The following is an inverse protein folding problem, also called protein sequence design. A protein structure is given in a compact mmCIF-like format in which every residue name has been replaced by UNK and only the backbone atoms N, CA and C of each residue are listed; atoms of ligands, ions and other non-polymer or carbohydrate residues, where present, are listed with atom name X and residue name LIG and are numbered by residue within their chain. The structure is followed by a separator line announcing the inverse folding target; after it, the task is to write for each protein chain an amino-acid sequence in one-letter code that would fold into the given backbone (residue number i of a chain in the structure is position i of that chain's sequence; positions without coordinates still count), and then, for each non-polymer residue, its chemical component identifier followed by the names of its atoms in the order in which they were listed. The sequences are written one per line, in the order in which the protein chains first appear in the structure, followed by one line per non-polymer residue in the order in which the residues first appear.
data_IF_000142417566
#
_entry.id   IF_000142417566
#
_cell.length_a   1.000
_cell.length_b   1.000
_cell.length_c   1.000
_cell.angle_alpha   90.00
_cell.angle_beta   90.00
_cell.angle_gamma   90.00
#
_symmetry.space_group_name_H-M   'P 1'
#
loop_
_entity.id
_entity.type
_entity.pdbx_description
1 polymer ?
#
# COMPACT_ATOMS: atom_id res chain seq x y z
N UNK A 1 -6.03 12.54 -24.54
CA UNK A 1 -5.51 12.42 -23.35
C UNK A 1 -4.62 11.60 -23.07
N UNK A 2 -3.51 11.24 -22.95
CA UNK A 2 -2.18 11.17 -22.55
C UNK A 2 -2.83 9.49 -21.37
N UNK A 3 -2.70 8.36 -21.83
CA UNK A 3 -2.98 7.47 -20.95
C UNK A 3 -2.24 7.62 -19.52
N UNK A 4 -2.90 6.87 -18.47
CA UNK A 4 -2.44 7.15 -16.99
C UNK A 4 -0.82 6.15 -17.28
N UNK A 5 -0.98 5.37 -18.05
CA UNK A 5 0.41 4.40 -17.63
C UNK A 5 1.38 5.01 -18.75
N UNK A 6 0.93 5.70 -19.56
CA UNK A 6 2.18 6.51 -20.16
C UNK A 6 2.45 7.63 -19.60
N UNK A 7 1.60 8.24 -18.58
CA UNK A 7 2.06 9.80 -17.54
C UNK A 7 3.06 8.84 -16.83
N UNK A 8 2.73 7.81 -16.06
CA UNK A 8 3.58 7.59 -15.51
C UNK A 8 5.07 6.81 -15.44
N UNK A 9 4.75 6.06 -17.07
CA UNK A 9 6.60 5.87 -17.92
C UNK A 9 6.95 7.01 -18.31
N UNK A 10 6.47 8.10 -18.83
CA UNK A 10 7.20 8.96 -19.61
C UNK A 10 7.80 10.05 -18.32
N UNK A 11 6.85 10.41 -16.94
CA UNK A 11 7.35 11.49 -16.08
C UNK A 11 8.11 10.39 -14.70
N UNK A 12 8.28 9.27 -14.77
CA UNK A 12 9.18 8.30 -13.66
C UNK A 12 8.33 8.41 -12.08
N UNK A 13 7.05 8.27 -12.60
CA UNK A 13 5.87 8.72 -11.29
C UNK A 13 5.89 7.71 -10.05
N UNK A 14 6.71 7.77 -8.90
CA UNK A 14 7.08 6.85 -7.73
C UNK A 14 5.40 6.49 -7.11
N UNK A 15 4.51 5.81 -8.02
CA UNK A 15 3.00 5.56 -7.82
C UNK A 15 3.13 4.00 -7.71
N UNK A 16 2.22 3.81 -5.98
CA UNK A 16 2.45 2.08 -6.18
C UNK A 16 1.07 1.52 -7.00
N UNK A 17 1.62 1.02 -8.14
CA UNK A 17 0.13 -0.37 -9.17
C UNK A 17 0.17 -0.84 -7.66
N UNK A 18 -1.07 -0.93 -8.00
CA UNK A 18 -1.73 -2.08 -6.72
C UNK A 18 -3.03 -2.86 -7.96
N UNK A 19 -2.08 -4.41 -8.52
CA UNK A 19 -2.99 -5.47 -9.11
C UNK A 19 -4.17 -5.93 -8.53
N UNK A 20 -5.01 -6.58 -9.07
CA UNK A 20 -6.20 -6.88 -8.78
C UNK A 20 -5.56 -8.31 -7.78
N UNK A 21 -6.35 -8.06 -6.12
CA UNK A 21 -5.53 -9.10 -5.74
C UNK A 21 -6.86 -8.95 -4.49
N UNK A 22 -6.75 -10.34 -3.50
CA UNK A 22 -7.38 -10.83 -2.29
C UNK A 22 -6.45 -10.37 -1.20
N UNK A 23 -7.69 -10.28 -0.10
CA UNK A 23 -6.34 -9.68 1.38
C UNK A 23 -7.44 -10.65 2.18
N UNK A 24 -6.30 -11.39 3.23
CA UNK A 24 -6.61 -12.70 4.42
C UNK A 24 -6.15 -11.88 5.00
N UNK A 25 -6.34 -12.06 6.27
CA UNK A 25 -5.96 -12.48 7.87
C UNK A 25 -5.68 -14.19 8.04
N UNK A 26 -4.29 -14.16 8.35
CA UNK A 26 -4.06 -15.37 9.05
C UNK A 26 -3.53 -15.16 10.43
N UNK A 27 -4.43 -16.70 11.07
CA UNK A 27 -3.53 -16.25 12.41
C UNK A 27 -2.60 -17.10 13.01
N UNK A 28 -1.49 -17.05 13.57
CA UNK A 28 -0.36 -17.51 13.76
C UNK A 28 -0.87 -18.32 15.06
N UNK A 29 -1.75 -18.88 15.78
CA UNK A 29 -2.19 -19.52 16.75
C UNK A 29 -1.88 -18.85 18.10
N UNK A 30 -2.91 -17.84 18.21
CA UNK A 30 -3.54 -17.06 19.22
C UNK A 30 -1.90 -15.81 19.19
N UNK A 31 -1.16 -15.82 18.15
CA UNK A 31 0.39 -14.71 18.13
C UNK A 31 1.36 -15.44 18.55
N UNK A 32 1.20 -16.95 18.89
CA UNK A 32 2.22 -18.03 19.13
C UNK A 32 3.53 -18.51 18.55
N UNK A 33 3.01 -18.25 17.18
CA UNK A 33 4.00 -18.61 15.80
C UNK A 33 4.30 -17.19 15.40
N UNK A 34 3.82 -16.30 15.40
CA UNK A 34 4.01 -14.97 14.55
C UNK A 34 5.46 -14.49 14.35
N UNK A 35 6.74 -14.90 15.24
CA UNK A 35 7.94 -14.36 15.18
C UNK A 35 8.29 -15.36 13.78
N UNK A 36 7.73 -16.45 13.91
CA UNK A 36 8.97 -17.29 13.22
C UNK A 36 8.11 -17.13 11.28
N UNK A 37 7.01 -17.65 11.57
CA UNK A 37 6.13 -16.47 10.23
C UNK A 37 6.97 -15.50 9.60
N UNK A 38 7.69 -14.65 10.50
CA UNK A 38 7.80 -13.44 10.09
C UNK A 38 9.39 -13.55 9.77
N UNK A 39 10.20 -13.96 10.51
CA UNK A 39 11.05 -13.91 10.54
C UNK A 39 11.64 -15.32 9.17
N UNK A 40 10.81 -15.89 9.36
CA UNK A 40 11.00 -16.87 8.10
C UNK A 40 10.45 -17.29 7.02
N UNK A 41 9.96 -15.90 6.60
CA UNK A 41 8.90 -15.39 5.61
C UNK A 41 8.18 -16.18 5.37
N UNK A 42 7.17 -16.91 5.74
CA UNK A 42 6.57 -17.81 5.35
C UNK A 42 4.54 -17.50 5.94
N UNK A 43 3.43 -17.97 5.66
CA UNK A 43 2.43 -17.88 6.31
C UNK A 43 2.30 -19.82 6.42
N UNK A 44 1.79 -20.13 7.82
CA UNK A 44 1.15 -21.95 7.56
C UNK A 44 0.13 -22.27 7.96
N UNK A 45 -0.45 -23.01 8.28
CA UNK A 45 -1.84 -23.92 8.47
C UNK A 45 -1.65 -25.07 9.41
N UNK A 46 -2.13 -25.65 10.29
CA UNK A 46 -2.04 -27.10 10.86
C UNK A 46 -3.02 -27.78 10.56
N UNK A 47 -3.34 -29.17 10.97
CA UNK A 47 -4.11 -30.38 10.64
C UNK A 47 -3.63 -31.06 9.47
N UNK A 48 -1.90 -31.53 9.67
CA UNK A 48 -0.86 -32.17 9.10
C UNK A 48 -1.48 -33.34 8.63
N UNK A 49 -2.11 -34.25 8.93
CA UNK A 49 -2.80 -35.22 8.70
C UNK A 49 -3.49 -35.52 7.12
N UNK A 50 -3.99 -33.83 6.71
CA UNK A 50 -4.71 -33.89 5.31
C UNK A 50 -3.32 -32.91 4.72
N UNK A 51 -2.34 -33.43 4.10
CA UNK A 51 -0.75 -32.33 3.68
C UNK A 51 -1.70 -32.50 2.23
N UNK A 52 -2.03 -33.52 1.77
CA UNK A 52 -2.27 -34.06 0.41
C UNK A 52 -3.44 -32.86 -0.19
N UNK A 53 -2.80 -32.48 -1.19
CA UNK A 53 -3.59 -31.12 -2.11
C UNK A 53 -4.79 -31.48 -2.74
N UNK A 54 -4.40 -33.03 -3.50
CA UNK A 54 -5.55 -33.23 -4.56
C UNK A 54 -6.81 -34.15 -3.74
N UNK A 55 -6.62 -34.43 -2.31
CA UNK A 55 -7.90 -34.45 -1.71
C UNK A 55 -8.94 -33.52 -1.72
N UNK A 56 -8.08 -32.02 -2.08
CA UNK A 56 -9.44 -31.07 -2.04
C UNK A 56 -9.34 -30.35 -3.46
N UNK A 57 -8.69 -31.04 -4.48
CA UNK A 57 -9.50 -30.61 -5.95
C UNK A 57 -10.54 -31.00 -6.73
N UNK A 58 -11.25 -30.50 -7.23
CA UNK A 58 -12.64 -30.89 -7.90
C UNK A 58 -12.29 -31.86 -8.90
N UNK A 59 -13.33 -32.69 -8.77
CA UNK A 59 -14.19 -33.08 -8.05
C UNK A 59 -13.78 -33.63 -6.79
N UNK A 60 -14.43 -32.69 -6.06
CA UNK A 60 -14.28 -33.36 -4.38
C UNK A 60 -15.63 -33.82 -3.62
N UNK A 61 -15.52 -34.94 -3.22
CA UNK A 61 -16.73 -34.82 -2.40
C UNK A 61 -16.76 -34.28 -0.98
N UNK A 62 -16.84 -33.81 -0.65
CA UNK A 62 -16.93 -32.52 0.73
C UNK A 62 -17.16 -33.02 1.89
N UNK A 63 -18.22 -33.73 1.85
CA UNK A 63 -18.80 -35.12 3.05
C UNK A 63 -18.02 -36.01 3.25
N UNK A 64 -17.90 -36.53 2.44
CA UNK A 64 -16.63 -37.74 2.52
C UNK A 64 -15.12 -37.06 3.36
N UNK A 65 -14.76 -36.15 2.73
CA UNK A 65 -13.56 -35.28 3.91
C UNK A 65 -13.91 -34.60 5.29
N UNK A 66 -14.87 -34.07 5.26
CA UNK A 66 -15.25 -33.87 6.47
C UNK A 66 -15.51 -35.34 7.48
N UNK A 67 -15.86 -36.24 7.08
CA UNK A 67 -15.79 -37.25 7.76
C UNK A 67 -14.68 -38.42 8.02
N UNK A 68 -13.84 -37.89 7.29
CA UNK A 68 -12.29 -38.32 7.29
C UNK A 68 -11.75 -37.63 8.36
N UNK A 69 -12.06 -35.96 8.02
CA UNK A 69 -11.17 -35.14 9.17
C UNK A 69 -12.28 -35.78 10.76
N UNK A 70 -13.68 -35.52 10.95
CA UNK A 70 -14.05 -36.03 12.24
C UNK A 70 -13.68 -37.45 12.38
N UNK A 71 -13.36 -38.37 12.14
CA UNK A 71 -12.43 -39.62 12.63
C UNK A 71 -10.89 -39.31 13.09
N UNK A 72 -10.36 -38.26 11.86
CA UNK A 72 -9.06 -38.34 12.79
C UNK A 72 -9.09 -37.41 13.96
N UNK A 73 -9.57 -36.27 13.84
CA UNK A 73 -9.59 -35.13 15.00
C UNK A 73 -10.86 -35.70 15.75
N UNK A 74 -10.52 -36.82 16.20
CA UNK A 74 -12.08 -37.55 17.02
C UNK A 74 -12.62 -36.13 18.41
N UNK A 75 -11.62 -35.36 18.71
CA UNK A 75 -11.96 -34.16 19.92
C UNK A 75 -12.54 -32.98 19.22
N UNK A 76 -12.23 -32.47 17.96
CA UNK A 76 -12.75 -31.70 17.51
C UNK A 76 -13.97 -31.94 17.10
N UNK A 77 -15.07 -30.78 17.73
CA UNK A 77 -16.77 -30.87 17.06
C UNK A 77 -16.77 -30.24 15.91
N UNK A 78 -15.92 -29.62 15.19
CA UNK A 78 -16.26 -28.70 14.01
C UNK A 78 -15.54 -29.14 12.93
N UNK A 79 -15.29 -30.58 12.51
CA UNK A 79 -14.72 -30.80 11.00
C UNK A 79 -15.19 -29.93 9.63
N UNK A 80 -16.16 -29.66 10.08
CA UNK A 80 -16.69 -28.49 8.48
C UNK A 80 -15.99 -27.22 8.81
N UNK A 81 -14.74 -26.85 9.73
CA UNK A 81 -14.28 -25.79 10.02
C UNK A 81 -12.93 -26.17 9.58
N UNK A 82 -12.51 -26.92 10.11
CA UNK A 82 -11.20 -27.65 9.62
C UNK A 82 -10.61 -28.10 8.02
N UNK A 83 -12.25 -28.38 7.48
CA UNK A 83 -12.33 -28.79 6.17
C UNK A 83 -12.37 -27.30 5.24
N UNK A 84 -13.08 -26.42 5.89
CA UNK A 84 -13.00 -25.16 4.80
C UNK A 84 -11.58 -24.35 5.14
N UNK A 85 -10.90 -24.24 6.39
CA UNK A 85 -9.75 -23.94 6.75
C UNK A 85 -8.33 -24.93 5.47
N UNK A 86 -8.61 -25.60 5.50
CA UNK A 86 -7.61 -26.41 4.59
C UNK A 86 -7.96 -26.01 3.09
N UNK A 87 -8.95 -25.94 2.87
CA UNK A 87 -9.63 -25.92 1.33
C UNK A 87 -9.13 -24.01 1.08
N UNK A 88 -9.54 -23.39 2.12
CA UNK A 88 -9.43 -22.18 1.47
C UNK A 88 -7.73 -21.93 1.98
N UNK A 89 -6.84 -22.50 2.42
CA UNK A 89 -5.47 -22.74 1.82
C UNK A 89 -4.75 -22.65 0.68
N UNK A 90 -5.39 -24.23 0.39
CA UNK A 90 -4.61 -24.61 -0.81
C UNK A 90 -5.37 -24.15 -2.40
N UNK A 91 -6.81 -23.79 -1.92
CA UNK A 91 -7.47 -23.69 -3.45
C UNK A 91 -7.85 -21.79 -3.67
N UNK A 92 -7.72 -21.14 -2.72
CA UNK A 92 -8.29 -19.91 -2.05
C UNK A 92 -7.13 -18.34 -2.45
N UNK A 93 -6.13 -19.13 -1.24
CA UNK A 93 -4.78 -18.39 -1.15
C UNK A 93 -4.15 -18.40 -2.84
N UNK A 94 -3.69 -17.28 -3.27
CA UNK A 94 -3.23 -17.19 -4.46
C UNK A 94 -1.36 -16.13 -4.28
N UNK A 95 -0.66 -16.29 -4.78
CA UNK A 95 0.64 -15.50 -5.71
C UNK A 95 -0.16 -14.23 -5.74
N UNK A 96 0.43 -13.39 -5.15
CA UNK A 96 0.53 -11.25 -5.15
C UNK A 96 -0.71 -11.44 -4.26
N UNK A 97 -1.56 -12.35 -3.72
CA UNK A 97 -2.64 -12.15 -2.51
C UNK A 97 -1.78 -11.15 -1.23
N UNK A 98 -2.53 -10.27 -0.60
CA UNK A 98 -1.88 -9.83 0.49
C UNK A 98 -2.11 -10.43 1.33
N UNK A 99 -1.65 -10.77 3.06
CA UNK A 99 -1.76 -11.42 3.63
C UNK A 99 -1.30 -10.73 5.47
N UNK A 100 -2.58 -10.77 6.09
CA UNK A 100 -2.00 -10.29 7.34
C UNK A 100 -2.35 -11.25 8.77
N UNK A 101 -0.57 -10.84 9.78
CA UNK A 101 -0.44 -12.07 10.48
C UNK A 101 -0.73 -10.89 11.63
N UNK A 102 -1.33 -10.96 12.75
CA UNK A 102 -1.16 -10.44 13.92
C UNK A 102 -0.73 -11.05 15.16
N UNK A 103 0.16 -10.16 15.75
CA UNK A 103 1.36 -10.47 17.07
C UNK A 103 0.08 -11.06 18.27
N UNK A 104 0.71 -12.35 19.32
CA UNK A 104 0.44 -11.85 20.40
C UNK A 104 -0.71 -11.03 20.97
N UNK A 105 -2.10 -11.21 21.19
CA UNK A 105 -2.95 -9.76 21.49
C UNK A 105 -3.30 -9.09 20.60
N UNK A 106 -2.92 -8.91 19.36
CA UNK A 106 -3.02 -8.50 18.30
C UNK A 106 -2.56 -6.84 18.66
N UNK A 107 -1.20 -6.84 18.92
CA UNK A 107 -0.84 -5.40 19.50
C UNK A 107 -0.44 -4.68 18.07
N UNK A 108 0.27 -5.64 16.93
CA UNK A 108 1.01 -5.14 16.18
C UNK A 108 0.70 -6.42 14.71
N UNK A 109 0.28 -5.78 13.70
CA UNK A 109 0.01 -6.47 12.19
C UNK A 109 1.01 -6.33 11.69
N UNK A 110 1.53 -7.37 10.94
CA UNK A 110 2.46 -7.60 10.15
C UNK A 110 1.68 -7.55 8.60
N UNK A 111 2.15 -6.69 7.42
CA UNK A 111 1.21 -6.99 6.58
C UNK A 111 2.42 -7.75 4.98
N UNK A 112 2.24 -8.60 4.21
CA UNK A 112 2.87 -9.28 3.89
C UNK A 112 2.24 -9.73 1.91
N UNK A 113 3.08 -9.75 0.82
CA UNK A 113 2.64 -10.45 0.11
C UNK A 113 2.70 -11.97 -0.22
N UNK A 114 2.43 -12.84 -0.80
CA UNK A 114 2.21 -14.09 -0.77
C UNK A 114 3.40 -14.50 -2.34
N UNK A 115 3.70 -15.07 -1.85
CA UNK A 115 5.18 -15.12 -3.16
C UNK A 115 5.27 -16.82 -3.48
N UNK A 116 4.71 -17.78 -3.02
CA UNK A 116 4.64 -18.91 -3.48
C UNK A 116 3.25 -19.46 -3.94
N UNK A 117 2.83 -20.75 -4.45
CA UNK A 117 2.03 -21.33 -4.24
C UNK A 117 2.30 -22.18 -2.75
N UNK A 118 1.04 -22.82 -2.35
CA UNK A 118 1.32 -23.96 -1.03
C UNK A 118 1.83 -24.84 -0.80
N UNK A 119 2.74 -25.54 -0.47
CA UNK A 119 3.56 -26.42 -0.30
C UNK A 119 4.15 -26.82 1.09
N UNK A 120 4.33 -28.36 0.95
CA UNK A 120 4.36 -29.26 2.09
C UNK A 120 5.65 -29.05 2.96
N UNK A 121 6.40 -28.71 4.10
CA UNK A 121 7.70 -28.49 4.51
C UNK A 121 7.72 -29.59 5.26
N UNK A 122 9.27 -29.85 5.13
CA UNK A 122 9.71 -30.57 6.39
C UNK A 122 9.97 -29.85 7.74
N UNK A 123 9.42 -30.90 8.86
CA UNK A 123 9.29 -29.72 9.84
C UNK A 123 10.25 -31.10 10.86
N UNK A 124 11.00 -30.82 11.57
CA UNK A 124 11.70 -31.55 12.31
C UNK A 124 11.63 -31.81 13.84
N UNK A 125 11.38 -32.72 14.27
CA UNK A 125 10.62 -33.44 15.68
C UNK A 125 11.40 -32.57 16.75
N UNK A 126 12.84 -32.53 16.30
CA UNK A 126 13.89 -31.94 17.07
C UNK A 126 13.33 -30.33 17.93
N UNK A 127 13.47 -29.84 16.68
CA UNK A 127 12.56 -28.29 16.57
C UNK A 127 11.33 -28.00 17.21
N UNK A 128 10.78 -29.03 16.61
CA UNK A 128 8.89 -28.83 17.70
C UNK A 128 9.17 -29.37 18.86
N UNK A 129 10.16 -29.78 19.26
CA UNK A 129 10.48 -29.92 20.58
C UNK A 129 10.88 -29.09 21.97
N UNK A 130 11.73 -28.21 21.08
CA UNK A 130 11.96 -27.06 21.27
C UNK A 130 11.49 -25.66 20.88
N UNK A 131 10.15 -25.97 20.18
CA UNK A 131 8.60 -24.78 20.36
C UNK A 131 8.70 -24.38 18.95
N UNK A 132 9.34 -24.49 17.84
CA UNK A 132 9.23 -24.22 16.53
C UNK A 132 7.62 -24.60 16.02
N UNK A 133 7.42 -24.21 15.42
CA UNK A 133 6.05 -24.08 14.67
C UNK A 133 6.00 -26.04 14.04
N UNK A 134 4.66 -26.61 14.28
CA UNK A 134 4.77 -27.80 13.66
C UNK A 134 4.25 -28.24 12.07
N UNK A 135 3.66 -26.82 11.67
CA UNK A 135 2.81 -26.85 10.80
C UNK A 135 3.66 -26.56 9.60
N UNK A 136 3.07 -28.09 8.54
CA UNK A 136 3.91 -27.92 7.55
C UNK A 136 3.12 -27.66 6.30
N UNK A 137 1.74 -27.16 6.05
CA UNK A 137 1.65 -26.16 4.88
C UNK A 137 1.48 -25.28 5.05
N UNK A 138 2.54 -24.53 4.22
CA UNK A 138 2.80 -23.30 4.07
C UNK A 138 3.14 -22.75 2.58
N UNK A 139 3.16 -21.23 2.86
CA UNK A 139 3.26 -20.41 1.43
C UNK A 139 4.44 -19.49 2.07
N UNK A 140 5.59 -19.23 0.74
CA UNK A 140 5.96 -17.68 1.42
C UNK A 140 5.45 -16.51 0.52
N UNK A 141 6.30 -15.59 1.96
CA UNK A 141 5.60 -14.42 2.24
C UNK A 141 6.77 -13.15 2.15
N UNK A 142 6.61 -12.44 1.33
CA UNK A 142 7.33 -10.97 1.77
C UNK A 142 6.56 -10.30 2.40
N UNK A 143 7.61 -9.85 3.27
CA UNK A 143 6.79 -8.72 4.27
C UNK A 143 7.09 -7.26 3.70
N UNK A 144 6.17 -6.65 3.86
CA UNK A 144 6.04 -5.20 3.72
C UNK A 144 5.98 -4.32 4.71
N UNK A 145 5.30 -4.48 5.91
CA UNK A 145 5.50 -3.29 6.79
C UNK A 145 4.31 -3.77 7.91
N UNK A 146 5.25 -3.48 9.25
CA UNK A 146 4.14 -3.77 10.63
C UNK A 146 4.14 -2.45 11.40
N UNK A 147 2.62 -2.80 11.87
CA UNK A 147 2.12 -1.38 12.10
C UNK A 147 1.37 -2.04 13.87
N UNK A 148 1.78 -1.05 14.45
CA UNK A 148 0.90 -0.69 16.36
C UNK A 148 -0.45 -0.42 15.73
N UNK A 149 -1.25 -1.45 16.05
CA UNK A 149 -2.40 -1.83 16.26
C UNK A 149 -3.33 -0.48 16.74
N UNK A 150 -2.61 0.10 17.61
CA UNK A 150 -3.24 1.62 17.72
C UNK A 150 -3.55 2.83 16.67
N UNK A 151 -2.35 2.62 15.50
CA UNK A 151 -2.21 3.19 14.49
C UNK A 151 -2.58 3.15 13.38
N UNK A 152 -3.56 1.55 13.75
CA UNK A 152 -4.90 1.21 12.33
C UNK A 152 -5.73 1.99 12.80
N UNK A 153 -6.21 1.50 11.28
CA UNK A 153 -7.85 2.74 11.30
C UNK A 153 -8.62 1.46 11.96
N UNK A 154 -9.83 2.08 12.79
CA UNK A 154 -10.52 1.55 13.40
C UNK A 154 -11.47 0.55 13.11
N UNK A 155 -11.54 0.64 11.65
CA UNK A 155 -12.18 0.05 11.03
C UNK A 155 -11.78 -1.56 10.84
N UNK A 156 -10.53 -1.84 10.89
CA UNK A 156 -9.38 -2.61 10.71
C UNK A 156 -9.81 -3.07 12.03
N UNK A 157 -9.72 -2.87 13.29
CA UNK A 157 -10.40 -3.26 14.24
C UNK A 157 -11.35 -4.84 14.62
N UNK A 158 -12.52 -4.51 13.95
CA UNK A 158 -13.30 -5.44 13.46
C UNK A 158 -12.85 -6.96 13.10
N UNK A 159 -12.04 -6.56 11.83
CA UNK A 159 -11.55 -7.75 11.20
C UNK A 159 -10.41 -8.63 12.10
N UNK A 160 -9.82 -7.93 13.24
CA UNK A 160 -9.78 -8.72 14.44
C UNK A 160 -10.10 -9.92 15.21
N UNK A 161 -11.67 -9.22 15.31
CA UNK A 161 -12.27 -10.15 16.25
C UNK A 161 -12.69 -11.72 15.73
N UNK A 162 -12.56 -11.97 14.41
CA UNK A 162 -12.73 -13.36 14.11
C UNK A 162 -11.90 -14.47 14.48
N UNK A 163 -12.36 -15.13 14.84
CA UNK A 163 -11.62 -16.25 15.71
C UNK A 163 -11.34 -17.71 14.82
N UNK A 164 -11.74 -17.43 13.70
CA UNK A 164 -10.99 -18.48 12.35
C UNK A 164 -9.84 -18.24 12.25
N UNK A 165 -9.40 -19.16 11.60
CA UNK A 165 -7.56 -19.14 11.25
C UNK A 165 -7.35 -18.43 10.10
N UNK A 166 -8.35 -18.34 9.01
CA UNK A 166 -7.74 -17.95 8.00
C UNK A 166 -8.94 -17.10 7.59
N UNK A 167 -9.25 -15.74 7.23
CA UNK A 167 -10.33 -15.13 6.97
C UNK A 167 -10.19 -14.21 5.62
N UNK A 168 -11.28 -13.92 5.00
CA UNK A 168 -11.37 -13.10 3.58
C UNK A 168 -11.40 -11.67 4.38
N UNK A 169 -10.36 -10.78 3.94
CA UNK A 169 -10.52 -9.42 4.25
C UNK A 169 -10.68 -8.11 3.46
N UNK A 170 -11.29 -8.72 2.53
CA UNK A 170 -11.16 -7.84 1.08
C UNK A 170 -12.61 -6.71 1.24
N UNK A 171 -13.50 -6.71 2.31
CA UNK A 171 -14.11 -5.84 2.85
C UNK A 171 -13.58 -4.35 3.20
N UNK A 172 -12.03 -4.57 4.07
CA UNK A 172 -11.22 -4.08 4.64
C UNK A 172 -10.35 -3.11 3.97
N UNK A 173 -10.32 -3.77 2.65
CA UNK A 173 -9.33 -3.62 1.10
C UNK A 173 -8.57 -2.19 0.90
N UNK A 174 -9.44 -1.02 1.08
CA UNK A 174 -9.50 0.68 0.80
C UNK A 174 -8.59 0.69 2.35
N UNK A 175 -9.16 0.45 3.54
CA UNK A 175 -8.59 1.06 4.31
C UNK A 175 -7.24 -0.17 4.82
N UNK A 176 -6.80 -1.19 4.27
CA UNK A 176 -5.80 -1.74 4.03
C UNK A 176 -4.62 -1.02 3.25
N UNK A 177 -4.92 -0.67 2.21
CA UNK A 177 -4.43 -0.34 0.92
C UNK A 177 -3.54 1.34 1.66
N UNK A 178 -4.56 2.12 2.38
CA UNK A 178 -4.27 3.38 2.58
C UNK A 178 -3.24 3.16 4.07
N UNK A 179 -3.15 2.14 4.60
CA UNK A 179 -2.42 1.58 5.68
C UNK A 179 -0.81 2.04 5.11
N UNK A 180 -0.79 1.11 4.03
CA UNK A 180 0.34 0.43 3.16
C UNK A 180 0.91 1.61 2.57
N UNK A 181 0.39 2.30 1.27
CA UNK A 181 0.75 3.17 0.83
C UNK A 181 0.30 4.43 0.91
N UNK A 182 0.84 5.45 0.72
CA UNK A 182 0.20 6.97 0.48
C UNK A 182 -0.10 7.45 -0.85
N UNK A 183 0.50 6.57 -1.78
CA UNK A 183 0.29 7.26 -3.05
C UNK A 183 0.40 6.05 -4.53
N UNK A 184 -0.86 5.78 -4.61
CA UNK A 184 -1.00 4.62 -5.25
C UNK A 184 -2.47 4.43 -6.56
N UNK A 185 -2.34 3.69 -7.22
CA UNK A 185 -3.01 2.98 -8.36
C UNK A 185 -3.72 1.96 -8.21
N UNK A 186 -4.91 2.09 -8.25
CA UNK A 186 -5.93 0.41 -8.26
C UNK A 186 -7.32 0.40 -8.80
N UNK A 187 -7.09 -0.82 -9.51
CA UNK A 187 -8.22 -0.44 -10.46
C UNK A 187 -8.70 1.12 -11.34
N UNK A 188 -7.79 1.28 -11.60
CA UNK A 188 -7.53 2.60 -12.79
C UNK A 188 -7.79 4.05 -11.72
N UNK A 189 -8.44 4.03 -10.51
CA UNK A 189 -8.65 5.30 -9.51
C UNK A 189 -7.11 4.82 -8.88
N UNK A 190 -6.71 6.37 -9.03
CA UNK A 190 -5.58 6.83 -8.23
C UNK A 190 -6.25 7.33 -6.41
N UNK A 191 -5.33 7.27 -5.70
CA UNK A 191 -5.06 7.62 -4.45
C UNK A 191 -4.41 8.13 -3.83
N UNK A 192 -4.37 9.66 -3.17
CA UNK A 192 -3.30 10.55 -2.43
C UNK A 192 -3.98 10.37 -0.87
N UNK A 193 -3.18 10.06 -0.15
CA UNK A 193 -3.56 9.51 1.27
C UNK A 193 -2.49 10.35 2.27
N UNK A 194 -2.85 11.38 2.84
CA UNK A 194 -2.35 12.37 3.74
C UNK A 194 -2.20 12.52 5.06
N UNK A 195 -1.19 11.92 5.77
CA UNK A 195 -1.36 11.69 7.60
C UNK A 195 -1.49 12.83 8.14
N UNK A 196 -2.61 13.36 8.62
CA UNK A 196 -2.44 14.14 9.88
C UNK A 196 -2.18 14.24 11.38
N UNK A 197 -0.30 14.35 11.42
CA UNK A 197 0.20 13.85 12.89
C UNK A 197 -0.46 14.89 14.03
N UNK A 198 -0.87 15.95 14.22
CA UNK A 198 -1.05 16.87 14.79
C UNK A 198 -1.89 15.70 16.18
N UNK A 199 -1.95 16.30 17.41
CA UNK A 199 -2.14 15.30 18.59
C UNK A 199 -3.18 16.56 19.42
N UNK A 200 -2.99 17.37 19.47
CA UNK A 200 -3.98 18.65 19.84
C UNK A 200 -4.92 18.69 18.63
N UNK A 201 -6.13 19.85 19.30
CA UNK A 201 -7.19 19.65 18.73
C UNK A 201 -7.08 20.64 17.29
N UNK A 202 -7.71 19.91 16.60
CA UNK A 202 -7.56 20.74 14.97
C UNK A 202 -8.61 21.80 15.01
N UNK A 203 -7.92 22.89 14.51
CA UNK A 203 -8.81 23.93 14.01
C UNK A 203 -10.28 23.80 12.72
N UNK A 204 -11.26 23.69 12.80
CA UNK A 204 -11.18 23.51 11.60
C UNK A 204 -11.07 24.44 10.45
N UNK A 205 -11.13 25.92 10.34
CA UNK A 205 -10.73 26.81 9.39
C UNK A 205 -8.98 26.17 9.02
N UNK A 206 -8.03 25.66 9.78
CA UNK A 206 -6.85 25.08 9.06
C UNK A 206 -7.28 23.68 8.42
N UNK A 207 -8.49 23.12 8.85
CA UNK A 207 -8.29 21.65 8.19
C UNK A 207 -9.41 22.18 6.66
N UNK A 208 -10.25 22.81 6.46
CA UNK A 208 -10.78 22.90 5.57
C UNK A 208 -9.55 24.33 4.72
N UNK A 209 -9.11 25.25 5.19
CA UNK A 209 -8.22 25.50 4.34
C UNK A 209 -7.01 24.74 3.50
N UNK A 210 -6.33 23.57 4.39
CA UNK A 210 -5.83 22.98 3.92
C UNK A 210 -6.28 21.78 2.79
N UNK A 211 -7.51 21.46 3.01
CA UNK A 211 -7.88 20.43 2.19
C UNK A 211 -8.32 21.42 0.70
N UNK A 212 -9.12 22.68 0.50
CA UNK A 212 -9.15 23.78 0.32
C UNK A 212 -8.02 23.98 -0.73
N UNK A 213 -6.91 23.99 -0.14
CA UNK A 213 -5.39 25.05 -1.05
C UNK A 213 -4.81 23.32 -1.87
N UNK A 214 -4.89 21.79 -1.03
CA UNK A 214 -4.62 21.32 -2.35
C UNK A 214 -5.77 20.78 -3.41
N UNK A 215 -6.86 21.62 -3.22
CA UNK A 215 -8.07 21.05 -4.35
C UNK A 215 -7.75 22.48 -5.48
N UNK A 216 -6.94 23.62 -4.94
CA UNK A 216 -6.60 24.56 -5.63
C UNK A 216 -5.30 24.52 -6.34
N UNK A 217 -4.94 23.45 -6.52
CA UNK A 217 -3.51 23.09 -7.35
C UNK A 217 -4.33 22.15 -8.65
N UNK A 218 -5.74 22.17 -9.03
CA UNK A 218 -6.20 21.08 -10.08
C UNK A 218 -5.77 22.33 -11.02
N UNK A 219 -5.90 23.79 -11.41
CA UNK A 219 -6.02 24.55 -12.39
C UNK A 219 -4.25 24.51 -13.00
N UNK A 220 -3.37 24.36 -11.86
CA UNK A 220 -1.96 23.92 -12.19
C UNK A 220 -1.82 22.69 -13.06
N UNK A 221 -2.68 21.52 -12.38
CA UNK A 221 -2.75 20.19 -13.19
C UNK A 221 -3.00 20.32 -14.73
N UNK A 222 -4.29 21.15 -15.00
CA UNK A 222 -4.91 21.36 -16.02
C UNK A 222 -3.95 22.08 -16.83
N UNK A 223 -3.35 22.87 -16.21
CA UNK A 223 -2.12 23.86 -17.55
C UNK A 223 -1.02 22.31 -17.61
N UNK A 224 -0.60 21.46 -16.89
CA UNK A 224 0.11 20.85 -17.14
C UNK A 224 -0.20 19.33 -18.11
N UNK A 225 -1.14 19.40 -18.20
CA UNK A 225 -1.72 18.36 -19.26
C UNK A 225 -2.20 17.59 -19.35
N UNK A 226 -2.26 16.73 -17.49
CA UNK A 226 -2.70 15.57 -16.74
C UNK A 226 -4.10 15.99 -16.62
N UNK A 227 -4.80 16.51 -16.82
CA UNK A 227 -6.22 16.37 -16.94
C UNK A 227 -6.95 17.64 -18.23
N UNK A 228 -7.88 16.82 -19.03
CA UNK A 228 -8.32 17.81 -19.79
C UNK A 228 -9.51 18.71 -19.40
N UNK A 229 -10.00 19.51 -20.57
CA UNK A 229 -11.06 20.73 -20.20
C UNK A 229 -12.19 20.08 -19.91
N UNK A 230 -12.64 18.39 -20.13
CA UNK A 230 -14.08 17.92 -19.99
C UNK A 230 -14.08 17.34 -18.63
N UNK A 231 -12.74 17.77 -17.85
CA UNK A 231 -12.73 17.14 -15.92
C UNK A 231 -13.48 18.14 -15.49
N UNK A 232 -14.51 17.48 -14.43
CA UNK A 232 -15.39 18.01 -13.54
C UNK A 232 -14.81 18.25 -12.14
N UNK A 233 -14.25 18.84 -11.59
CA UNK A 233 -13.83 19.27 -10.78
C UNK A 233 -14.71 18.68 -9.40
N UNK A 234 -16.51 18.98 -9.82
CA UNK A 234 -16.82 18.32 -8.48
C UNK A 234 -16.66 16.89 -8.00
N UNK A 235 -17.56 16.42 -9.00
CA UNK A 235 -17.84 14.64 -9.75
C UNK A 235 -16.54 13.77 -9.39
N UNK A 236 -15.06 14.54 -10.32
CA UNK A 236 -14.21 13.80 -10.32
C UNK A 236 -13.07 13.39 -9.47
N UNK A 237 -13.26 14.30 -8.07
CA UNK A 237 -12.32 14.16 -7.26
C UNK A 237 -13.69 13.84 -6.19
N UNK A 238 -12.92 13.07 -4.96
CA UNK A 238 -13.78 13.44 -3.83
C UNK A 238 -13.09 13.26 -3.11
N UNK A 239 -12.82 13.44 -1.72
CA UNK A 239 -12.48 13.63 -0.11
C UNK A 239 -13.22 12.90 0.39
N UNK A 240 -12.75 12.10 1.71
CA UNK A 240 -12.67 10.57 2.13
C UNK A 240 -11.89 11.70 3.96
N UNK A 241 -12.34 12.04 4.94
CA UNK A 241 -11.61 12.59 5.94
C UNK A 241 -12.00 11.73 6.89
N UNK A 242 -11.05 11.09 7.81
CA UNK A 242 -11.85 9.99 9.43
C UNK A 242 -11.05 11.39 10.02
N UNK A 243 -11.36 12.23 10.61
CA UNK A 243 -10.44 13.39 11.72
C UNK A 243 -10.66 13.04 13.25
N UNK A 244 -10.16 11.86 13.18
CA UNK A 244 -9.76 11.48 14.63
C UNK A 244 -8.03 12.27 15.10
N UNK A 245 -8.20 12.78 15.66
CA UNK A 245 -6.36 13.45 15.82
C UNK A 245 -5.80 12.79 16.88
N UNK A 246 -5.02 11.65 16.17
CA UNK A 246 -4.37 11.93 14.72
C UNK A 246 -5.28 10.89 13.83
N UNK A 247 -4.86 11.47 12.77
CA UNK A 247 -6.25 10.45 11.80
C UNK A 247 -5.94 11.27 10.21
N UNK A 248 -6.28 10.33 9.27
CA UNK A 248 -5.89 10.47 7.60
C UNK A 248 -6.71 11.40 6.59
N UNK A 249 -6.38 12.43 5.97
CA UNK A 249 -7.05 12.50 5.07
C UNK A 249 -6.72 12.14 3.39
N UNK A 250 -7.74 11.49 2.74
CA UNK A 250 -7.75 10.80 1.28
C UNK A 250 -8.21 11.42 0.17
N UNK A 251 -7.59 11.84 -0.73
CA UNK A 251 -8.34 12.70 -1.74
C UNK A 251 -7.75 11.46 -2.78
N UNK A 252 -9.12 11.00 -3.58
CA UNK A 252 -9.49 9.84 -4.58
C UNK A 252 -10.20 10.95 -5.72
N UNK A 253 -9.78 10.26 -6.99
CA UNK A 253 -10.24 10.52 -8.31
C UNK A 253 -10.46 9.21 -9.19
N UNK A 254 -11.32 9.15 -9.96
CA UNK A 254 -11.80 8.37 -11.00
C UNK A 254 -11.05 8.94 -12.36
N UNK A 255 -10.48 9.97 -12.59
CA UNK A 255 -9.36 10.54 -13.42
C UNK A 255 -7.92 10.72 -12.53
N UNK A 256 -6.89 9.43 -12.85
CA UNK A 256 -5.92 9.29 -11.75
C UNK A 256 -4.81 10.09 -12.32
N UNK A 257 -4.72 11.10 -13.60
CA UNK A 257 -4.23 12.30 -13.52
C UNK A 257 -4.21 13.65 -12.78
N UNK A 258 -5.38 13.43 -12.12
CA UNK A 258 -5.75 14.61 -11.21
C UNK A 258 -5.09 14.20 -10.09
N UNK A 259 -5.11 13.46 -9.79
CA UNK A 259 -3.74 12.97 -7.87
C UNK A 259 -2.85 12.72 -8.31
N UNK A 260 -2.31 12.61 -9.60
CA UNK A 260 -1.27 12.33 -9.95
C UNK A 260 -0.43 14.01 -9.66
N UNK A 261 -1.05 14.58 -10.20
CA UNK A 261 -0.41 16.04 -10.66
C UNK A 261 -0.34 16.82 -9.18
N UNK A 262 -1.42 16.58 -8.39
CA UNK A 262 -1.80 16.62 -6.95
C UNK A 262 -0.47 16.65 -6.66
N UNK A 263 0.13 15.27 -6.38
CA UNK A 263 1.14 14.79 -5.64
C UNK A 263 2.21 15.27 -6.06
N UNK A 264 2.41 15.14 -7.65
CA UNK A 264 3.85 15.82 -8.03
C UNK A 264 4.22 17.43 -7.64
N UNK A 265 3.45 18.15 -7.77
CA UNK A 265 2.75 19.29 -7.25
C UNK A 265 3.43 20.19 -5.73
N UNK A 266 2.26 19.11 -5.33
CA UNK A 266 2.57 19.13 -3.53
C UNK A 266 4.51 18.57 -3.32
N UNK A 267 5.26 17.82 -3.97
CA UNK A 267 6.63 17.80 -3.63
C UNK A 267 7.40 18.62 -4.40
N UNK A 268 7.03 19.52 -4.72
CA UNK A 268 7.79 20.18 -5.74
C UNK A 268 7.79 21.78 -5.25
N UNK A 269 6.17 21.75 -4.21
CA UNK A 269 5.98 23.03 -3.51
C UNK A 269 6.16 23.01 -1.91
N UNK A 270 5.90 21.73 -1.40
CA UNK A 270 6.34 21.29 0.22
C UNK A 270 7.32 20.42 0.30
N UNK A 271 8.41 19.82 -0.50
CA UNK A 271 9.13 18.94 -0.36
C UNK A 271 10.70 19.23 -0.52
N UNK A 272 11.18 20.58 -0.41
CA UNK A 272 12.19 21.01 -0.69
C UNK A 272 13.72 20.58 -0.55
N UNK A 273 13.75 20.01 -1.47
CA UNK A 273 15.09 19.26 -1.49
C UNK A 273 15.76 19.84 -2.62
N UNK A 274 15.36 20.74 -3.44
CA UNK A 274 15.85 21.41 -4.57
C UNK A 274 16.22 22.74 -4.40
N UNK A 275 17.78 22.40 -3.48
CA UNK A 275 18.53 23.54 -3.34
C UNK A 275 19.27 23.60 -4.22
N UNK A 276 19.21 24.28 -5.66
CA UNK A 276 19.43 24.18 -6.72
C UNK A 276 19.64 25.97 -7.85
N UNK A 277 20.95 27.04 -6.53
CA UNK A 277 21.44 27.65 -7.56
C UNK A 277 22.17 27.26 -8.75
N UNK A 278 21.01 26.84 -9.24
CA UNK A 278 21.39 26.58 -10.83
C UNK A 278 22.28 27.39 -12.19
N UNK A 279 23.33 26.92 -12.55
CA UNK A 279 23.73 27.75 -13.43
C UNK A 279 23.42 28.25 -14.73
N UNK A 280 23.62 28.73 -15.83
CA UNK A 280 22.80 28.74 -16.68
C UNK A 280 23.13 27.97 -18.17
N UNK A 281 24.03 26.91 -17.44
CA UNK A 281 24.39 25.50 -18.39
C UNK A 281 23.51 24.43 -17.89
N UNK A 282 23.31 24.12 -16.69
CA UNK A 282 22.35 23.44 -16.45
C UNK A 282 20.90 23.55 -16.30
N UNK A 283 20.62 25.15 -16.89
CA UNK A 283 19.25 25.02 -17.39
C UNK A 283 18.67 24.76 -18.77
N UNK A 284 20.11 24.44 -19.42
CA UNK A 284 19.72 24.01 -20.63
C UNK A 284 19.73 22.69 -21.06
N UNK A 285 20.84 21.93 -19.96
CA UNK A 285 20.64 20.18 -20.43
C UNK A 285 19.32 19.87 -19.29
N UNK A 286 18.73 20.53 -18.70
CA UNK A 286 17.49 20.42 -17.87
C UNK A 286 16.34 20.13 -18.96
N UNK A 287 16.13 21.31 -19.85
CA UNK A 287 15.46 21.69 -20.19
C UNK A 287 15.20 20.41 -21.55
N UNK A 288 16.07 19.46 -22.30
CA UNK A 288 16.01 18.49 -22.97
C UNK A 288 15.72 17.02 -22.03
N UNK A 289 15.73 17.03 -21.14
CA UNK A 289 15.37 15.76 -19.97
C UNK A 289 13.63 15.49 -19.99
N UNK A 290 13.58 14.49 -20.30
CA UNK A 290 12.10 13.57 -20.00
C UNK A 290 12.06 13.20 -19.15
N UNK A 291 11.02 13.84 -18.30
CA UNK A 291 10.58 13.20 -16.98
C UNK A 291 10.09 14.08 -15.50
N UNK A 292 10.11 14.21 -14.60
CA UNK A 292 9.11 15.02 -13.77
C UNK A 292 10.39 16.33 -13.61
N UNK A 293 11.86 16.16 -13.35
CA UNK A 293 12.46 17.40 -13.56
C UNK A 293 12.32 18.14 -14.91
N UNK A 294 11.88 18.05 -16.02
CA UNK A 294 11.30 18.66 -17.32
C UNK A 294 10.08 19.06 -16.97
N UNK A 295 8.88 18.26 -16.13
CA UNK A 295 7.73 19.26 -15.84
C UNK A 295 8.09 20.09 -14.89
N UNK A 296 9.23 19.92 -14.14
CA UNK A 296 9.19 21.02 -13.36
C UNK A 296 10.06 22.82 -13.75
N UNK A 297 10.49 21.92 -14.72
CA UNK A 297 11.18 23.29 -15.51
C UNK A 297 10.14 24.08 -16.49
N UNK A 298 9.10 23.26 -16.86
CA UNK A 298 8.04 23.91 -17.68
C UNK A 298 7.31 24.45 -16.81
N UNK A 299 6.85 24.46 -15.54
CA UNK A 299 5.76 24.62 -14.51
C UNK A 299 6.72 26.23 -14.33
N UNK A 300 8.05 25.67 -13.91
CA UNK A 300 8.40 26.98 -13.28
C UNK A 300 8.98 28.17 -14.31
N UNK A 301 8.67 27.89 -15.54
CA UNK A 301 8.50 28.85 -16.75
C UNK A 301 7.06 29.29 -17.36
N UNK A 302 6.09 28.40 -17.01
CA UNK A 302 4.92 28.93 -16.85
C UNK A 302 4.29 29.83 -16.01
N UNK A 303 4.88 29.45 -14.46
CA UNK A 303 4.38 30.70 -13.47
C UNK A 303 5.89 31.49 -12.98
N UNK A 304 5.43 32.81 -12.79
CA UNK A 304 6.33 34.07 -12.45
C UNK A 304 7.04 33.56 -11.06
N UNK A 305 8.05 33.95 -11.10
CA UNK A 305 8.97 33.42 -9.49
C UNK A 305 8.14 33.77 -8.38
N UNK A 306 7.62 35.16 -8.13
CA UNK A 306 6.63 35.86 -6.69
C UNK A 306 5.63 34.76 -6.98
N UNK A 307 4.49 34.24 -7.97
CA UNK A 307 3.66 33.21 -7.73
C UNK A 307 3.65 31.96 -7.07
N UNK A 308 5.20 31.56 -7.34
CA UNK A 308 5.41 30.27 -7.22
C UNK A 308 6.13 30.51 -5.47
N UNK A 309 6.66 31.31 -5.55
CA UNK A 309 7.09 31.57 -3.85
C UNK A 309 6.64 31.28 -2.92
N UNK A 310 4.97 32.58 -3.31
CA UNK A 310 3.66 32.47 -2.50
C UNK A 310 3.08 31.53 -2.58
N UNK A 311 2.57 30.50 -3.39
CA UNK A 311 1.73 29.37 -3.55
C UNK A 311 2.97 27.69 -2.69
N UNK A 312 4.49 28.54 -2.48
CA UNK A 312 5.38 27.36 -1.29
C UNK A 312 4.97 27.83 -0.36
N UNK A 313 4.97 28.95 0.05
CA UNK A 313 4.76 30.04 1.35
C UNK A 313 3.26 29.18 2.26
N UNK A 314 2.44 29.29 1.49
CA UNK A 314 1.23 29.05 1.84
C UNK A 314 0.89 27.40 1.90
N UNK A 315 1.58 26.68 1.48
CA UNK A 315 1.17 25.35 1.11
C UNK A 315 2.21 24.75 2.06
N UNK A 316 3.53 25.54 2.44
CA UNK A 316 4.42 24.79 3.72
C UNK A 316 3.45 25.39 4.79
N UNK A 317 3.09 26.57 4.94
CA UNK A 317 2.11 27.31 6.05
C UNK A 317 0.93 26.38 6.31
N UNK A 318 0.13 25.51 5.48
CA UNK A 318 -1.06 24.92 5.66
C UNK A 318 -0.40 23.26 5.99
N UNK A 319 0.91 23.06 6.12
CA UNK A 319 0.58 21.68 6.21
C UNK A 319 1.66 21.57 7.81
N UNK A 320 2.62 22.55 7.73
CA UNK A 320 3.33 22.48 9.49
C UNK A 320 1.84 22.97 10.20
N UNK A 321 0.81 23.94 10.34
CA UNK A 321 -0.16 23.72 11.18
C UNK A 321 -0.82 23.10 11.20
N UNK A 322 -0.99 21.58 10.46
CA UNK A 322 -1.43 20.71 10.65
C UNK A 322 -0.96 19.47 10.84
N UNK A 323 0.84 19.37 11.16
CA UNK A 323 1.32 19.00 11.01
C UNK A 323 1.51 17.65 10.11
N UNK A 324 1.20 17.94 8.82
CA UNK A 324 1.18 16.76 8.14
C UNK A 324 2.45 16.67 7.38
N UNK A 325 2.49 15.06 6.73
CA UNK A 325 4.04 15.23 6.23
C UNK A 325 3.08 14.31 4.73
N UNK A 326 4.20 14.81 3.92
CA UNK A 326 4.06 14.34 2.34
C UNK A 326 4.31 12.37 2.07
N UNK A 327 3.27 11.85 1.66
CA UNK A 327 3.79 10.58 1.52
C UNK A 327 5.05 10.37 1.05
N UNK A 328 5.89 8.90 1.73
CA UNK A 328 7.35 8.68 1.66
C UNK A 328 7.71 8.46 0.59
N UNK A 329 7.02 8.01 -0.60
CA UNK A 329 6.86 7.57 -2.46
C UNK A 329 6.87 9.04 -3.15
N UNK A 330 6.58 9.66 -2.18
CA UNK A 330 7.16 11.13 -3.11
C UNK A 330 8.26 12.00 -2.33
N UNK A 331 8.77 11.03 -1.08
CA UNK A 331 10.08 12.09 -0.85
C UNK A 331 11.01 11.95 -1.03
N UNK A 332 10.99 10.33 -1.97
CA UNK A 332 12.02 9.61 -3.10
C UNK A 332 11.64 9.98 -4.30
N UNK A 333 11.36 11.30 -4.75
CA UNK A 333 11.17 11.39 -6.38
C UNK A 333 12.68 11.86 -6.84
N UNK A 334 12.99 11.55 -7.89
CA UNK A 334 14.38 11.47 -8.38
C UNK A 334 14.75 13.28 -9.27
N UNK A 335 15.05 13.84 -8.15
CA UNK A 335 15.58 15.31 -8.25
C UNK A 335 16.80 15.56 -9.59
N UNK A 336 17.52 14.26 -9.73
CA UNK A 336 18.65 14.44 -10.34
C UNK A 336 18.31 13.55 -11.74
N UNK A 337 18.96 14.22 -12.85
CA UNK A 337 18.97 13.83 -14.29
C UNK A 337 20.43 12.80 -14.19
N UNK A 338 20.74 12.16 -13.59
CA UNK A 338 21.79 10.97 -13.30
C UNK A 338 21.72 10.38 -14.80
N UNK A 339 22.15 10.87 -15.51
CA UNK A 339 22.82 9.94 -16.46
C UNK A 339 23.47 9.17 -16.28
N UNK A 340 22.61 7.56 -16.67
CA UNK A 340 23.31 6.61 -16.80
C UNK A 340 24.74 6.53 -17.35
N UNK A 341 25.85 6.94 -17.34
CA UNK A 341 26.58 6.22 -18.28
C UNK A 341 27.05 4.75 -17.78
N UNK A 342 27.23 4.24 -19.42
CA UNK A 342 26.70 3.07 -19.52
C UNK A 342 28.35 3.02 -19.57
N UNK A 343 28.84 2.27 -18.14
CA UNK A 343 30.23 1.81 -18.68
C UNK A 343 30.49 0.75 -19.70
N UNK A 344 30.62 1.63 -20.60
CA UNK A 344 32.06 1.06 -21.84
C UNK A 344 33.20 1.07 -21.30
N UNK A 345 33.62 0.20 -20.09
CA UNK A 345 35.02 0.20 -20.20
C UNK A 345 34.95 -1.02 -20.58
N UNK A 346 36.08 -0.62 -21.83
CA UNK A 346 37.45 -1.79 -22.41
C UNK A 346 37.15 -2.49 -21.71
N UNK A 347 37.65 -3.94 -22.09
CA UNK A 347 38.52 -4.78 -22.34
C UNK A 347 38.53 -5.71 -23.54
N UNK A 348 40.26 -5.97 -23.95
CA UNK A 348 41.07 -5.73 -25.04
C UNK A 348 40.85 -7.09 -25.56
#
# INVERSE_FOLDING_TARGET
MKDVNELIKEYDIPIVEIDERDYWLVRTQAGEFHEEFYFDNFIAIGWNEFNNMKDFEQPVNEDYMKSLIAKQYKESKQPGLIYNQIKRFFNELSVGDLVMIPTMNSTHISFGRITSPPYIADVNETDIDEGSCPFQKRMDVEWIKTVKRSNLDPYLYKMMHSHHTINKANEYAAFIDRTLHSFYLKNGTAHLVIDIKKKDNLSGLDFFEFGTNIINLLPEVEKLGFISEDFNKRRDVKVKSNVQSPGIVEFISTVPGAILGIGIILTFVVGGKVNASFTKEETKAGAESKGLFGLFLEYKKQKQDHELEKLKLEQNKSMERVNAELPEELKNLPANGEQEDQDENSSS
#
